data_IF_422664503583
#
_entry.id   IF_422664503583
#
_cell.length_a   1.000
_cell.length_b   1.000
_cell.length_c   1.000
_cell.angle_alpha   90.00
_cell.angle_beta   90.00
_cell.angle_gamma   90.00
#
_symmetry.space_group_name_H-M   'P 1'
#
loop_
_entity.id
_entity.type
_entity.pdbx_description
1 polymer ?
#
# COMPACT_ATOMS: atom_id res chain seq x y z
N UNK A 1 -7.03 -0.63 -18.19
CA UNK A 1 -6.27 0.66 -19.00
C UNK A 1 -6.23 1.72 -17.89
N UNK A 2 -6.76 2.27 -17.26
CA UNK A 2 -6.94 3.33 -15.90
C UNK A 2 -6.09 3.02 -15.07
N UNK A 3 -5.80 2.09 -14.26
CA UNK A 3 -4.98 1.96 -12.86
C UNK A 3 -3.48 2.48 -13.69
N UNK A 4 -2.88 1.41 -15.06
CA UNK A 4 -1.40 1.57 -15.50
C UNK A 4 -1.21 2.73 -16.27
N UNK A 5 -1.70 3.78 -16.58
CA UNK A 5 -1.92 5.34 -16.18
C UNK A 5 -1.47 5.91 -15.37
N UNK A 6 -2.11 5.52 -14.19
CA UNK A 6 -2.19 6.20 -13.02
C UNK A 6 -0.90 6.01 -12.08
N UNK A 7 -0.58 4.40 -12.50
CA UNK A 7 1.23 4.05 -12.35
C UNK A 7 2.00 4.73 -12.76
N UNK A 8 1.95 4.49 -14.10
CA UNK A 8 2.58 5.74 -14.71
C UNK A 8 2.91 6.92 -14.11
N UNK A 9 1.87 7.97 -13.87
CA UNK A 9 1.81 9.05 -13.38
C UNK A 9 2.55 8.63 -12.01
N UNK A 10 2.27 8.01 -11.46
CA UNK A 10 3.42 8.05 -9.77
C UNK A 10 4.45 7.80 -9.87
N UNK A 11 4.73 7.04 -10.29
CA UNK A 11 6.67 6.84 -10.82
C UNK A 11 6.86 8.09 -11.21
N UNK A 12 6.66 8.81 -12.59
CA UNK A 12 6.67 10.39 -13.09
C UNK A 12 7.30 10.88 -11.98
N UNK A 13 5.79 11.56 -10.91
CA UNK A 13 5.52 12.11 -9.76
C UNK A 13 6.66 11.53 -8.80
N UNK A 14 7.08 10.58 -8.14
CA UNK A 14 8.03 10.12 -7.36
C UNK A 14 9.54 10.72 -7.41
N UNK A 15 9.71 10.72 -8.92
CA UNK A 15 11.28 11.09 -9.58
C UNK A 15 11.37 12.11 -8.85
N UNK A 16 10.32 13.06 -9.32
CA UNK A 16 10.67 15.02 -9.50
C UNK A 16 10.66 15.30 -7.73
N UNK A 17 10.13 14.22 -6.53
CA UNK A 17 10.67 14.92 -5.11
C UNK A 17 12.34 13.70 -5.17
N UNK A 18 13.02 14.96 -4.96
CA UNK A 18 14.56 14.60 -4.25
C UNK A 18 14.82 13.73 -3.20
N UNK A 19 13.81 14.25 -1.89
CA UNK A 19 13.71 13.33 -0.48
C UNK A 19 12.96 11.79 -1.16
N UNK A 20 11.29 12.05 -1.77
CA UNK A 20 10.57 10.77 -1.85
C UNK A 20 11.20 9.57 -2.81
N UNK A 21 11.90 10.37 -3.85
CA UNK A 21 12.72 9.03 -4.93
C UNK A 21 14.26 8.55 -4.17
N UNK A 22 14.71 9.06 -3.01
CA UNK A 22 15.52 8.47 -2.47
C UNK A 22 15.28 7.27 -1.31
N UNK A 23 14.22 8.10 -0.68
CA UNK A 23 13.75 7.13 0.67
C UNK A 23 12.28 6.52 1.09
N UNK A 24 11.68 6.63 -0.31
CA UNK A 24 10.81 5.42 -0.57
C UNK A 24 11.20 4.42 -1.41
N UNK A 25 10.85 3.18 -0.84
CA UNK A 25 10.91 1.96 -1.68
C UNK A 25 9.70 0.70 -1.99
N UNK A 26 9.31 1.01 -3.04
CA UNK A 26 8.36 0.69 -3.76
C UNK A 26 7.96 -1.24 -4.11
N UNK A 27 7.08 -1.86 -3.55
CA UNK A 27 6.96 -3.26 -4.07
C UNK A 27 5.29 -2.86 -4.62
N UNK A 28 5.32 -3.82 -5.84
CA UNK A 28 3.90 -4.36 -6.26
C UNK A 28 3.55 -5.67 -6.38
N UNK A 29 2.73 -5.91 -5.91
CA UNK A 29 2.47 -7.51 -6.10
C UNK A 29 0.76 -6.97 -7.07
N UNK A 30 0.69 -8.10 -7.87
CA UNK A 30 -0.72 -8.29 -8.44
C UNK A 30 -1.55 -9.40 -8.26
N UNK A 31 -2.72 -9.53 -8.06
CA UNK A 31 -3.25 -10.80 -7.58
C UNK A 31 -4.30 -11.47 -8.43
N UNK A 32 -4.32 -11.47 -10.16
CA UNK A 32 -4.85 -11.64 -10.84
C UNK A 32 -4.66 -12.85 -11.03
N UNK A 33 -5.97 -14.07 -11.40
CA UNK A 33 -5.54 -15.43 -10.90
C UNK A 33 -4.97 -16.07 -10.31
N UNK A 34 -3.52 -15.78 -9.64
CA UNK A 34 -1.85 -16.03 -9.18
C UNK A 34 -1.97 -14.55 -8.37
N UNK A 35 -1.26 -14.24 -7.04
CA UNK A 35 -0.66 -13.64 -6.13
C UNK A 35 0.87 -13.77 -6.18
N UNK A 36 1.38 -12.40 -7.11
CA UNK A 36 2.68 -12.36 -7.09
C UNK A 36 3.49 -10.81 -7.04
N UNK A 37 4.91 -10.70 -6.82
CA UNK A 37 5.40 -9.95 -7.18
C UNK A 37 5.75 -9.78 -8.45
N UNK A 38 5.19 -8.63 -8.69
CA UNK A 38 5.57 -8.08 -9.87
C UNK A 38 6.54 -6.76 -10.57
N UNK A 39 6.97 -5.82 -9.09
CA UNK A 39 7.77 -5.85 -8.78
C UNK A 39 8.54 -5.64 -7.60
N UNK A 40 9.69 -6.26 -7.43
CA UNK A 40 10.48 -5.86 -6.31
C UNK A 40 10.48 -4.95 -5.64
N UNK A 41 11.36 -4.98 -4.03
CA UNK A 41 11.74 -3.73 -3.67
C UNK A 41 12.54 -2.89 -4.73
N UNK A 42 12.14 -1.62 -5.01
CA UNK A 42 12.42 -0.98 -5.73
C UNK A 42 12.82 0.77 -5.23
N UNK A 43 13.75 1.18 -5.42
CA UNK A 43 13.56 2.77 -4.43
C UNK A 43 12.72 3.27 -5.74
N UNK A 44 12.66 5.22 -5.45
CA UNK A 44 11.43 5.47 -6.06
C UNK A 44 12.24 5.97 -7.28
N UNK A 45 13.49 6.35 -7.27
CA UNK A 45 14.37 6.88 -8.20
C UNK A 45 13.80 5.98 -9.52
N UNK A 46 14.23 4.88 -9.49
CA UNK A 46 14.55 3.38 -10.40
C UNK A 46 13.23 2.69 -10.61
N UNK A 47 12.37 3.30 -10.04
CA UNK A 47 10.66 2.92 -10.07
C UNK A 47 10.45 2.91 -11.88
N UNK A 48 9.93 1.89 -12.23
CA UNK A 48 9.69 1.98 -13.73
C UNK A 48 8.06 2.10 -14.10
N UNK A 49 7.27 2.53 -14.68
CA UNK A 49 5.89 1.80 -15.14
C UNK A 49 6.36 0.26 -15.75
N UNK A 50 5.07 -0.27 -15.25
CA UNK A 50 5.08 -2.28 -15.87
C UNK A 50 3.68 -1.69 -15.82
N UNK A 51 3.07 -2.48 -17.00
CA UNK A 51 2.13 -2.93 -17.80
C UNK A 51 1.50 -3.88 -16.72
N UNK A 52 0.63 -3.73 -15.77
CA UNK A 52 -0.13 -4.54 -14.72
C UNK A 52 -1.58 -5.13 -15.20
N UNK A 53 -1.36 -6.66 -16.02
CA UNK A 53 -2.73 -7.02 -15.97
C UNK A 53 -3.72 -6.90 -14.87
N UNK A 54 -5.27 -7.11 -15.38
CA UNK A 54 -5.95 -7.70 -14.62
C UNK A 54 -7.10 -8.84 -15.18
N UNK A 55 -7.24 -10.26 -14.10
CA UNK A 55 -7.97 -10.96 -15.39
C UNK A 55 -7.74 -12.29 -14.38
N UNK A 56 -8.42 -13.15 -14.17
CA UNK A 56 -8.76 -14.43 -13.42
C UNK A 56 -9.50 -14.30 -11.79
N UNK A 57 -9.08 -15.20 -11.47
CA UNK A 57 -10.11 -15.00 -9.54
C UNK A 57 -8.94 -14.00 -8.80
N UNK A 58 -9.25 -13.41 -7.73
CA UNK A 58 -8.98 -12.66 -6.52
C UNK A 58 -8.17 -13.39 -5.46
N UNK A 59 -7.12 -14.05 -5.30
CA UNK A 59 -6.79 -14.42 -4.40
C UNK A 59 -6.23 -13.67 -3.28
N UNK A 60 -6.86 -12.85 -2.71
CA UNK A 60 -6.46 -11.76 -2.17
C UNK A 60 -5.76 -11.96 -0.75
N UNK A 61 -6.03 -13.51 -0.17
CA UNK A 61 -5.38 -13.73 0.88
C UNK A 61 -4.14 -14.19 0.58
N UNK A 62 -3.91 -15.11 -0.74
CA UNK A 62 -2.35 -15.22 -1.09
C UNK A 62 -1.75 -13.92 -1.14
N UNK A 63 -2.42 -13.06 -1.69
CA UNK A 63 -1.30 -11.80 -1.93
C UNK A 63 -1.51 -11.00 -0.64
N UNK A 64 -2.04 -10.65 0.36
CA UNK A 64 -1.99 -10.38 2.34
C UNK A 64 -0.84 -10.92 2.57
N UNK A 65 -0.98 -12.50 2.35
CA UNK A 65 0.56 -13.19 2.97
C UNK A 65 1.73 -12.70 2.64
N UNK A 66 1.51 -12.92 0.67
CA UNK A 66 2.57 -12.88 0.07
C UNK A 66 3.31 -10.79 0.42
N UNK A 67 2.35 -9.86 0.67
CA UNK A 67 2.45 -8.71 0.78
C UNK A 67 3.24 -8.81 2.83
N UNK A 68 3.25 -9.04 3.40
CA UNK A 68 3.59 -9.11 4.92
C UNK A 68 4.94 -10.28 4.71
N UNK A 69 4.87 -10.98 4.33
CA UNK A 69 6.30 -12.02 4.14
C UNK A 69 7.53 -10.66 3.37
N UNK A 70 6.93 -10.56 2.14
CA UNK A 70 8.03 -9.28 1.60
C UNK A 70 8.27 -8.39 2.55
N UNK A 71 7.58 -7.66 3.17
CA UNK A 71 7.82 -6.53 4.04
C UNK A 71 8.62 -6.74 5.44
N UNK A 72 8.43 -8.10 6.05
CA UNK A 72 9.64 -8.83 6.72
C UNK A 72 10.68 -8.89 6.61
N UNK A 73 10.59 -9.82 5.36
CA UNK A 73 12.16 -9.74 4.53
C UNK A 73 12.71 -8.56 4.79
N UNK A 74 12.44 -7.40 3.34
CA UNK A 74 12.85 -6.38 3.39
C UNK A 74 13.45 -5.50 5.10
N UNK A 75 12.36 -5.65 5.79
CA UNK A 75 12.84 -4.67 7.37
C UNK A 75 13.85 -5.49 8.00
N UNK A 76 14.18 -7.27 7.83
CA UNK A 76 15.18 -7.56 7.81
C UNK A 76 16.12 -7.30 7.41
N UNK A 77 16.54 -7.03 6.30
CA UNK A 77 17.55 -6.70 5.40
C UNK A 77 17.87 -5.26 5.93
N UNK A 78 17.33 -4.34 5.98
CA UNK A 78 17.29 -2.97 6.91
C UNK A 78 18.01 -3.02 8.57
N UNK A 79 17.31 -3.86 9.15
CA UNK A 79 18.21 -3.95 10.19
C UNK A 79 19.44 -4.61 10.59
N UNK A 80 19.67 -5.44 9.32
CA UNK A 80 21.19 -6.63 9.21
C UNK A 80 21.95 -5.40 8.66
N UNK A 81 21.32 -4.02 7.84
CA UNK A 81 22.36 -2.86 7.50
C UNK A 81 22.57 -1.99 8.44
N UNK A 82 21.75 -2.15 9.22
CA UNK A 82 21.66 -1.03 10.69
C UNK A 82 21.20 0.22 9.96
N UNK A 83 20.12 0.33 9.26
CA UNK A 83 19.13 1.24 8.46
C UNK A 83 17.65 1.02 9.58
N UNK A 84 17.62 2.45 9.52
CA UNK A 84 16.39 3.09 10.08
C UNK A 84 15.29 2.87 8.74
N UNK A 85 13.52 2.78 9.29
CA UNK A 85 12.62 2.95 8.15
C UNK A 85 11.90 3.04 8.64
N UNK A 86 11.09 3.69 7.56
CA UNK A 86 9.44 3.90 8.71
C UNK A 86 8.66 2.79 8.63
N UNK A 87 7.36 3.05 9.23
CA UNK A 87 6.29 2.31 9.46
C UNK A 87 5.73 2.02 7.55
N UNK A 88 5.95 0.65 7.16
CA UNK A 88 5.53 0.43 6.25
C UNK A 88 3.84 0.94 5.83
N UNK A 89 3.47 1.25 4.27
CA UNK A 89 2.19 1.38 3.91
C UNK A 89 1.48 -0.16 2.90
N UNK A 90 0.42 -0.39 3.39
CA UNK A 90 0.28 -1.40 2.31
C UNK A 90 -1.14 -0.72 2.09
N UNK A 91 -1.04 -0.72 0.90
CA UNK A 91 -2.33 -0.03 -0.24
C UNK A 91 -2.76 -1.63 -0.97
N UNK A 92 -3.92 -1.90 -0.97
CA UNK A 92 -5.01 -2.48 -1.38
C UNK A 92 -6.02 -1.74 -2.12
N UNK A 93 -5.50 -2.37 -3.74
CA UNK A 93 -6.58 -1.90 -4.79
C UNK A 93 -7.23 -3.09 -5.32
N UNK A 94 -8.77 -2.78 -5.03
CA UNK A 94 -9.30 -4.58 -5.71
C UNK A 94 -11.26 -3.91 -6.44
N UNK A 95 -11.43 -4.47 -7.36
CA UNK A 95 -12.86 -4.26 -7.88
C UNK A 95 -13.54 -5.65 -7.60
N UNK A 96 -13.15 -6.54 -6.99
CA UNK A 96 -13.91 -7.68 -6.46
C UNK A 96 -13.83 -8.23 -5.04
N UNK A 97 -14.82 -9.52 -4.86
CA UNK A 97 -14.15 -10.00 -3.37
C UNK A 97 -13.63 -11.34 -3.68
N UNK A 98 -12.53 -11.41 -2.30
CA UNK A 98 -12.06 -12.55 -2.69
C UNK A 98 -12.45 -14.19 -2.62
N UNK A 99 -11.62 -14.55 -3.60
CA UNK A 99 -11.91 -15.46 -4.26
C UNK A 99 -11.06 -16.88 -3.40
N UNK A 100 -10.75 -16.97 -2.55
CA UNK A 100 -9.82 -17.68 -1.91
C UNK A 100 -10.06 -17.75 -0.23
N UNK A 101 -11.27 -17.34 -0.23
CA UNK A 101 -11.83 -17.19 1.30
C UNK A 101 -11.55 -17.98 2.74
N UNK A 102 -11.00 -18.83 3.11
CA UNK A 102 -10.39 -19.19 4.12
C UNK A 102 -8.96 -18.77 4.22
N UNK A 103 -8.02 -18.53 3.13
CA UNK A 103 -6.50 -17.86 3.07
C UNK A 103 -6.96 -17.04 3.28
N UNK A 104 -8.23 -15.75 2.88
CA UNK A 104 -8.60 -14.53 3.05
C UNK A 104 -8.35 -14.35 4.31
N UNK A 105 -9.71 -15.40 5.46
CA UNK A 105 -9.42 -14.54 6.69
C UNK A 105 -8.48 -14.93 7.37
N UNK A 106 -7.81 -16.05 7.25
CA UNK A 106 -6.37 -16.22 8.06
C UNK A 106 -5.17 -14.94 7.81
N UNK A 107 -5.03 -14.81 6.45
CA UNK A 107 -4.28 -13.69 5.96
C UNK A 107 -5.07 -12.05 6.34
N UNK A 108 -6.09 -12.36 6.31
CA UNK A 108 -6.70 -10.89 7.14
C UNK A 108 -6.24 -10.85 8.19
N UNK A 109 -6.57 -11.75 9.26
CA UNK A 109 -6.29 -11.82 10.83
C UNK A 109 -4.46 -11.53 10.92
N UNK A 110 -4.05 -12.02 10.05
CA UNK A 110 -2.28 -11.37 10.31
C UNK A 110 -2.52 -10.15 10.05
N UNK A 111 -2.61 -9.66 9.14
CA UNK A 111 -3.10 -7.42 8.22
C UNK A 111 -2.98 -7.10 9.84
N UNK A 112 -4.59 -7.36 10.57
CA UNK A 112 -4.62 -6.68 11.29
C UNK A 112 -4.21 -6.81 12.26
N UNK A 113 -3.19 -7.93 12.96
CA UNK A 113 -2.50 -8.12 13.78
C UNK A 113 -1.58 -7.20 13.85
N UNK A 114 -0.67 -7.22 12.54
CA UNK A 114 0.40 -6.38 11.78
C UNK A 114 0.37 -4.91 12.07
N UNK A 115 -0.99 -4.24 12.11
CA UNK A 115 -1.81 -3.14 11.90
C UNK A 115 -1.83 -3.07 13.21
N UNK A 116 -2.18 -3.43 14.33
CA UNK A 116 -2.31 -3.32 15.65
C UNK A 116 -1.04 -3.44 16.31
N UNK A 117 -0.10 -4.39 16.08
CA UNK A 117 1.31 -3.98 16.72
C UNK A 117 2.01 -2.92 16.02
N UNK A 118 1.64 -1.79 15.32
CA UNK A 118 2.09 -0.87 14.56
C UNK A 118 3.46 -1.25 13.16
N UNK A 119 3.59 -2.36 13.10
CA UNK A 119 4.15 -2.94 11.72
C UNK A 119 3.86 -2.76 10.43
N UNK A 120 2.70 -2.14 10.45
CA UNK A 120 2.44 -1.84 9.07
C UNK A 120 0.94 -1.08 9.31
N UNK A 121 0.77 0.28 8.50
CA UNK A 121 -0.48 1.28 8.15
C UNK A 121 -1.14 0.17 6.47
N UNK A 122 -2.13 0.15 6.96
CA UNK A 122 -3.26 -0.54 5.97
C UNK A 122 -4.17 1.09 5.91
N UNK A 123 -4.23 0.53 3.94
CA UNK A 123 -5.36 1.31 3.26
C UNK A 123 -5.86 -0.13 2.22
N UNK A 124 -7.10 -0.16 2.10
CA UNK A 124 -8.25 -0.81 1.64
C UNK A 124 -8.92 0.34 0.81
N UNK A 125 -8.66 -0.02 -0.54
CA UNK A 125 -9.36 0.58 -1.59
C UNK A 125 -10.15 0.13 -2.75
N UNK A 126 -11.89 -0.11 -2.32
CA UNK A 126 -12.34 -0.57 -3.18
C UNK A 126 -12.51 -0.18 -4.61
N UNK A 127 -12.21 -0.16 -5.98
CA UNK A 127 -12.98 0.21 -7.46
C UNK A 127 -13.80 -0.30 -8.29
N UNK A 128 -14.48 0.23 -8.43
CA UNK A 128 -15.87 0.20 -9.25
C UNK A 128 -17.00 -0.37 -8.33
N UNK A 129 -18.16 -0.86 -8.97
CA UNK A 129 -19.07 -1.25 -8.60
C UNK A 129 -19.22 -2.62 -7.78
N UNK A 130 -18.20 -3.23 -8.55
CA UNK A 130 -18.35 -4.50 -7.82
C UNK A 130 -17.24 -4.45 -6.73
N UNK A 131 -16.49 -3.55 -6.04
CA UNK A 131 -15.79 -3.88 -4.71
C UNK A 131 -16.37 -4.59 -3.52
N UNK A 132 -15.98 -5.03 -2.82
CA UNK A 132 -17.27 -5.25 -1.69
C UNK A 132 -16.33 -4.34 -0.28
N UNK A 133 -16.79 -3.11 -0.19
CA UNK A 133 -16.55 -2.90 1.18
C UNK A 133 -16.22 -3.89 1.91
N UNK A 134 -17.26 -4.35 2.68
CA UNK A 134 -17.60 -5.13 3.95
C UNK A 134 -16.12 -5.69 4.63
N UNK A 135 -16.33 -6.97 3.30
CA UNK A 135 -14.64 -7.59 3.16
C UNK A 135 -13.92 -6.65 2.94
N UNK A 136 -13.17 -5.69 2.54
CA UNK A 136 -12.02 -4.64 2.96
C UNK A 136 -12.01 -4.29 4.20
N UNK A 137 -13.24 -3.83 4.59
CA UNK A 137 -13.08 -3.46 6.47
C UNK A 137 -12.79 -4.47 7.28
N UNK A 138 -12.18 -6.28 7.10
CA UNK A 138 -11.86 -6.67 7.59
C UNK A 138 -10.49 -7.11 7.72
N UNK A 139 -9.71 -6.15 6.93
CA UNK A 139 -8.55 -5.78 6.37
C UNK A 139 -7.58 -4.73 7.76
N UNK A 140 -8.75 -3.99 8.25
CA UNK A 140 -7.96 -3.22 9.15
C UNK A 140 -8.94 -2.72 10.27
N UNK A 141 -8.20 -2.32 11.59
CA UNK A 141 -8.84 -2.45 12.24
C UNK A 141 -8.93 -0.88 13.18
N UNK A 142 -8.28 -0.02 12.21
CA UNK A 142 -7.89 1.50 12.24
C UNK A 142 -8.27 2.46 11.08
N UNK A 143 -8.87 1.66 10.03
CA UNK A 143 -8.87 2.87 8.92
C UNK A 143 -10.13 2.13 8.36
N UNK A 144 -11.23 2.98 8.13
CA UNK A 144 -12.52 2.48 7.12
C UNK A 144 -11.87 2.44 5.72
N UNK A 145 -11.53 1.30 4.86
CA UNK A 145 -12.39 1.42 3.24
C UNK A 145 -12.52 2.53 2.78
N UNK A 146 -11.95 2.89 1.44
CA UNK A 146 -12.61 3.92 0.44
C UNK A 146 -12.75 3.55 -0.75
N UNK A 147 -13.90 3.75 -0.98
CA UNK A 147 -14.30 3.76 -2.69
C UNK A 147 -13.14 4.77 -3.38
N UNK A 148 -12.96 4.44 -4.31
CA UNK A 148 -12.13 5.29 -5.08
C UNK A 148 -13.24 5.53 -6.94
N UNK A 149 -14.24 6.56 -6.59
CA UNK A 149 -14.62 7.23 -7.35
C UNK A 149 -14.47 7.36 -9.33
N UNK A 150 -15.49 7.05 -9.93
CA UNK A 150 -15.20 6.67 -11.25
C UNK A 150 -13.51 6.57 -11.79
N UNK A 151 -12.90 6.18 -10.94
CA UNK A 151 -11.79 5.07 -11.63
C UNK A 151 -10.63 6.15 -11.45
N UNK A 152 -10.44 7.51 -10.58
CA UNK A 152 -9.94 8.77 -10.38
C UNK A 152 -8.49 8.14 -10.35
N UNK A 153 -7.59 6.96 -10.77
CA UNK A 153 -6.24 6.48 -10.36
C UNK A 153 -5.29 7.55 -10.42
N UNK A 154 -5.28 8.64 -11.08
CA UNK A 154 -4.44 9.74 -11.38
C UNK A 154 -4.70 10.68 -10.26
N UNK A 155 -5.15 10.98 -9.72
CA UNK A 155 -5.83 11.20 -8.22
C UNK A 155 -5.07 10.44 -7.36
N UNK A 156 -5.56 9.66 -6.94
CA UNK A 156 -5.26 8.60 -6.24
C UNK A 156 -3.35 8.58 -5.99
N UNK A 157 -3.23 8.54 -7.36
CA UNK A 157 -1.39 8.65 -7.28
C UNK A 157 -0.97 9.46 -7.22
N UNK A 158 -1.42 10.42 -7.85
CA UNK A 158 -0.87 11.87 -7.08
C UNK A 158 -1.29 12.36 -5.96
N UNK A 159 -1.72 11.95 -5.01
CA UNK A 159 -2.05 12.51 -3.48
C UNK A 159 -1.18 11.65 -2.70
N UNK A 160 -0.66 9.90 -3.28
CA UNK A 160 -0.03 8.90 -2.79
C UNK A 160 1.48 9.71 -2.44
N UNK A 161 2.07 10.02 -3.86
CA UNK A 161 2.95 10.80 -4.61
C UNK A 161 3.12 12.04 -3.60
N UNK A 162 1.85 13.02 -3.01
CA UNK A 162 2.27 13.61 -1.99
C UNK A 162 2.36 13.38 -0.95
N UNK A 163 1.90 12.32 -0.29
CA UNK A 163 1.72 11.87 1.26
C UNK A 163 3.35 11.58 1.44
N UNK A 164 3.86 10.48 0.38
CA UNK A 164 5.20 10.43 0.44
C UNK A 164 6.34 10.92 0.88
N UNK A 165 6.05 12.41 -0.44
CA UNK A 165 6.81 13.44 0.17
C UNK A 165 6.85 14.04 1.18
N UNK A 166 5.96 14.05 1.88
CA UNK A 166 5.13 14.52 2.92
C UNK A 166 6.01 13.98 4.36
N UNK A 167 5.85 12.74 3.95
CA UNK A 167 6.17 11.72 5.10
C UNK A 167 7.79 12.00 5.24
N UNK A 168 8.73 11.72 3.33
CA UNK A 168 10.22 11.85 3.68
C UNK A 168 10.46 13.36 4.06
N UNK A 169 9.95 14.31 4.31
CA UNK A 169 10.14 15.61 4.82
C UNK A 169 10.00 15.51 5.91
N UNK A 170 9.18 15.27 6.70
CA UNK A 170 9.41 15.07 8.23
C UNK A 170 9.80 14.93 9.00
N UNK A 171 11.54 13.83 8.43
CA UNK A 171 12.64 13.74 9.37
C UNK A 171 12.33 12.74 10.27
N UNK A 172 11.25 12.32 10.81
CA UNK A 172 10.54 11.34 11.34
C UNK A 172 10.96 9.62 11.42
N UNK A 173 12.47 9.03 11.21
CA UNK A 173 13.07 8.02 11.27
C UNK A 173 12.71 7.89 12.98
N UNK A 174 11.80 7.01 13.04
CA UNK A 174 11.56 6.63 14.23
C UNK A 174 11.61 4.76 13.65
N UNK A 175 12.63 4.19 13.81
CA UNK A 175 13.39 3.42 14.33
C UNK A 175 12.08 1.97 14.26
N UNK A 176 12.27 0.90 14.52
CA UNK A 176 11.65 -0.05 15.65
C UNK A 176 10.46 -0.03 15.45
N UNK A 177 9.50 -1.33 15.74
CA UNK A 177 8.18 -1.04 15.70
C UNK A 177 7.99 -0.22 17.23
N UNK A 178 8.54 -0.17 18.02
CA UNK A 178 8.85 0.49 19.92
C UNK A 178 8.76 2.18 19.91
N UNK A 179 9.67 2.18 18.84
CA UNK A 179 9.90 4.10 18.74
C UNK A 179 8.58 4.89 17.85
N UNK A 180 7.19 4.21 17.84
CA UNK A 180 5.92 4.72 17.00
C UNK A 180 4.98 5.73 17.79
N UNK A 181 5.06 5.65 19.00
CA UNK A 181 4.17 6.80 20.10
C UNK A 181 4.78 8.22 19.68
N UNK A 182 5.53 8.38 19.16
CA UNK A 182 6.30 9.55 18.72
C UNK A 182 5.77 10.26 16.85
N UNK A 183 5.76 9.20 16.35
CA UNK A 183 5.10 9.20 15.08
C UNK A 183 3.89 9.24 14.90
N UNK A 184 3.25 8.66 15.52
CA UNK A 184 1.72 9.39 15.58
C UNK A 184 1.09 10.24 14.95
N UNK A 185 1.38 11.52 15.65
CA UNK A 185 1.40 12.73 15.32
C UNK A 185 1.25 13.89 14.32
N UNK A 186 2.37 12.51 13.40
CA UNK A 186 2.86 13.05 12.08
C UNK A 186 2.51 12.53 11.14
N UNK A 187 1.81 11.34 11.33
CA UNK A 187 1.33 10.11 10.49
C UNK A 187 -0.30 9.92 9.95
N UNK A 188 -0.91 11.46 10.44
CA UNK A 188 -2.11 11.73 9.30
C UNK A 188 -1.82 12.11 7.94
N UNK A 189 -1.64 10.78 7.21
CA UNK A 189 -1.54 10.95 5.86
C UNK A 189 -3.20 11.74 5.99
N UNK A 190 -3.45 12.84 4.91
CA UNK A 190 -4.48 13.45 5.04
C UNK A 190 -5.10 12.51 4.55
N UNK A 191 -6.32 12.83 4.85
CA UNK A 191 -7.46 11.88 4.08
C UNK A 191 -7.31 12.64 2.64
N UNK A 192 -8.02 11.58 1.85
CA UNK A 192 -8.02 11.62 0.31
C UNK A 192 -9.11 12.73 0.49
N UNK A 193 -8.80 14.20 -0.56
CA UNK A 193 -9.34 15.51 -0.67
C UNK A 193 -11.04 14.69 -1.13
N UNK A 194 -11.92 15.57 -0.89
CA UNK A 194 -13.10 15.44 -1.29
C UNK A 194 -13.40 14.95 -3.18
N UNK A 195 -13.62 14.00 -3.57
CA UNK A 195 -13.92 14.23 -4.73
C UNK A 195 -13.15 12.55 -4.93
N UNK A 196 -12.27 12.09 -4.90
CA UNK A 196 -11.97 10.74 -6.05
C UNK A 196 -12.28 9.20 -4.65
N UNK A 197 -12.23 9.64 -3.64
CA UNK A 197 -12.74 8.68 -2.85
C UNK A 197 -13.71 8.88 -1.68
N UNK A 198 -15.09 8.08 -1.33
CA UNK A 198 -15.71 7.39 -0.31
C UNK A 198 -15.35 6.87 0.44
N UNK A 199 -16.23 6.91 1.49
CA UNK A 199 -16.01 6.08 2.52
C UNK A 199 -17.23 5.40 2.69
#
# INVERSE_FOLDING_TARGET
MHVNRGFGLFCEEIKKDELAKKRAEITVITFGGSARVEIPFTEGRDLQPRRLEAGGGTPMGAALDLALDQLDQQKQAYKEAGLEYYRPWLFILTDGAPTDGQVFRAAAARVRQAEAEHRVSVFAIGVGAGANLNRLADLSGQRVPVMLDGLSFGEFFSWLSASLSAASASGAFGASDAGVERAEAAEQIPLPPAGWARA
#
